data_IF_728633370000
#
_entry.id   IF_728633370000
#
_cell.length_a   1.000
_cell.length_b   1.000
_cell.length_c   1.000
_cell.angle_alpha   90.00
_cell.angle_beta   90.00
_cell.angle_gamma   90.00
#
_symmetry.space_group_name_H-M   'P 1'
#
loop_
_entity.id
_entity.type
_entity.pdbx_description
1 polymer ?
#
# COMPACT_ATOMS: atom_id res chain seq x y z
N UNK A 1 -11.47 -13.89 -5.77
CA UNK A 1 -10.66 -13.33 -5.94
C UNK A 1 -9.81 -12.28 -4.54
N UNK A 2 -8.71 -11.91 -4.65
CA UNK A 2 -8.01 -10.35 -3.55
C UNK A 2 -7.65 -10.00 -5.01
N UNK A 3 -7.60 -8.93 -4.87
CA UNK A 3 -7.28 -7.71 -6.28
C UNK A 3 -5.81 -7.33 -5.28
N UNK A 4 -4.79 -7.08 -6.17
CA UNK A 4 -4.04 -6.30 -5.30
C UNK A 4 -3.03 -5.22 -6.27
N UNK A 5 -2.63 -4.18 -5.78
CA UNK A 5 -1.85 -3.17 -6.00
C UNK A 5 -0.57 -3.28 -5.64
N UNK A 6 0.40 -3.51 -6.87
CA UNK A 6 1.98 -3.54 -6.60
C UNK A 6 2.75 -2.36 -6.97
N UNK A 7 3.69 -2.09 -6.03
CA UNK A 7 5.19 -1.24 -6.65
C UNK A 7 6.13 -1.71 -6.09
N UNK A 8 7.21 -1.45 -6.74
CA UNK A 8 9.07 -1.73 -6.53
C UNK A 8 9.48 -0.83 -5.39
N UNK A 9 10.26 -1.37 -4.50
CA UNK A 9 11.08 -0.79 -3.55
C UNK A 9 12.09 -1.19 -2.99
N UNK A 10 13.34 -0.41 -3.23
CA UNK A 10 14.54 -0.54 -2.99
C UNK A 10 14.69 -1.76 -2.10
N UNK A 11 14.31 -1.12 -1.00
CA UNK A 11 14.61 -2.43 0.39
C UNK A 11 13.20 -2.60 1.04
N UNK A 12 13.11 -4.11 1.61
CA UNK A 12 11.75 -3.58 3.00
C UNK A 12 12.52 -2.84 4.13
N UNK A 13 11.64 -2.33 4.37
CA UNK A 13 11.37 -1.69 5.56
C UNK A 13 11.71 -1.98 6.84
N UNK A 14 12.11 -1.46 8.44
CA UNK A 14 11.69 -2.45 9.42
C UNK A 14 10.36 -1.92 9.98
N UNK A 15 9.75 -2.81 10.75
CA UNK A 15 8.42 -2.89 11.11
C UNK A 15 8.54 -1.61 11.50
N UNK A 16 9.05 -0.67 12.31
CA UNK A 16 9.03 0.62 13.22
C UNK A 16 9.18 1.79 11.92
N UNK A 17 9.90 1.40 11.09
CA UNK A 17 9.52 2.58 9.81
C UNK A 17 8.43 2.43 9.15
N UNK A 18 7.88 0.82 8.73
CA UNK A 18 6.82 1.10 7.87
C UNK A 18 5.47 1.61 8.93
N UNK A 19 5.45 1.08 10.38
CA UNK A 19 4.30 2.41 11.32
C UNK A 19 4.89 3.55 10.83
N UNK A 20 5.81 4.35 11.12
CA UNK A 20 5.80 5.74 11.10
C UNK A 20 5.65 6.10 9.63
N UNK A 21 5.81 5.27 8.48
CA UNK A 21 5.27 6.04 7.20
C UNK A 21 3.70 6.26 7.07
N UNK A 22 3.25 4.46 7.80
CA UNK A 22 1.80 4.80 7.67
C UNK A 22 1.27 6.20 8.81
N UNK A 23 1.10 5.97 9.68
CA UNK A 23 1.02 7.33 10.76
C UNK A 23 1.41 8.60 10.63
N UNK A 24 2.24 8.77 9.54
CA UNK A 24 2.86 10.04 9.15
C UNK A 24 1.87 10.53 7.78
N UNK A 25 1.77 9.45 7.35
CA UNK A 25 1.30 9.38 5.75
C UNK A 25 -0.68 10.19 6.05
N UNK A 26 -1.31 9.34 7.15
CA UNK A 26 -2.47 9.45 7.18
C UNK A 26 -2.55 10.94 7.84
N UNK A 27 -1.59 11.47 8.95
CA UNK A 27 -1.68 12.83 9.71
C UNK A 27 -1.49 14.04 8.24
N UNK A 28 -0.72 13.32 7.50
CA UNK A 28 0.01 14.14 6.11
C UNK A 28 -1.31 14.40 5.33
N UNK A 29 -2.70 13.61 5.33
CA UNK A 29 -3.56 13.62 4.94
C UNK A 29 -4.98 14.08 5.82
N UNK A 30 -4.42 14.76 6.50
CA UNK A 30 -5.20 14.92 7.56
C UNK A 30 -6.09 14.30 8.23
N UNK A 31 -5.86 12.64 8.47
CA UNK A 31 -6.96 11.86 8.64
C UNK A 31 -6.76 11.28 10.10
N UNK A 32 -7.63 10.75 11.06
CA UNK A 32 -7.34 10.31 12.51
C UNK A 32 -6.63 8.61 12.03
N UNK A 33 -5.59 8.24 13.02
CA UNK A 33 -5.12 6.91 13.47
C UNK A 33 -5.59 6.83 14.47
N UNK A 34 -6.67 6.80 15.35
CA UNK A 34 -6.51 6.38 16.35
C UNK A 34 -7.33 5.28 16.66
N UNK A 35 -7.91 4.45 15.58
CA UNK A 35 -9.22 3.38 14.88
C UNK A 35 -8.36 2.37 14.70
N UNK A 36 -6.74 2.73 14.05
CA UNK A 36 -6.04 2.13 12.92
C UNK A 36 -5.44 0.77 13.57
N UNK A 37 -5.53 -0.36 13.44
CA UNK A 37 -4.56 -1.26 13.91
C UNK A 37 -3.65 -1.61 13.03
N UNK A 38 -2.53 -2.13 13.30
CA UNK A 38 -1.56 -2.36 12.12
C UNK A 38 -1.20 -3.76 12.65
N UNK A 39 -1.02 -4.96 12.41
CA UNK A 39 -0.81 -6.40 12.83
C UNK A 39 0.14 -6.68 11.78
N UNK A 40 1.06 -7.93 12.57
CA UNK A 40 2.23 -8.43 11.24
C UNK A 40 1.30 -10.08 11.88
N UNK A 41 1.53 -11.08 10.50
CA UNK A 41 1.51 -12.38 10.90
C UNK A 41 2.52 -13.10 11.78
N UNK A 42 2.09 -14.43 12.51
CA UNK A 42 2.45 -14.84 13.52
C UNK A 42 3.30 -15.92 13.42
N UNK A 43 4.47 -14.93 12.88
CA UNK A 43 5.92 -15.32 12.74
C UNK A 43 7.09 -14.93 13.88
N UNK A 44 7.93 -15.75 13.74
CA UNK A 44 9.08 -15.25 14.77
C UNK A 44 9.72 -13.67 14.44
N UNK A 45 10.35 -13.54 15.47
CA UNK A 45 10.52 -11.85 14.51
C UNK A 45 9.85 -10.77 14.39
N UNK A 46 10.61 -9.40 13.84
CA UNK A 46 9.91 -8.60 12.88
C UNK A 46 10.54 -8.36 12.12
N UNK A 47 11.39 -9.24 11.24
CA UNK A 47 11.31 -8.86 9.93
C UNK A 47 10.34 -9.11 9.00
N UNK A 48 9.80 -8.09 7.79
CA UNK A 48 8.71 -8.31 7.01
C UNK A 48 8.72 -9.19 6.00
N UNK A 49 9.98 -9.56 5.55
CA UNK A 49 10.48 -10.30 4.51
C UNK A 49 9.47 -11.76 3.88
N UNK A 50 9.01 -12.56 5.25
CA UNK A 50 7.69 -12.99 4.71
C UNK A 50 6.66 -13.50 5.81
N UNK A 51 6.32 -11.72 5.80
CA UNK A 51 5.10 -11.86 6.44
C UNK A 51 4.13 -11.12 6.11
N UNK A 52 2.98 -11.26 6.32
CA UNK A 52 1.80 -10.19 5.91
C UNK A 52 1.88 -8.99 7.04
N UNK A 53 1.81 -7.80 6.48
CA UNK A 53 1.42 -6.95 7.53
C UNK A 53 -0.59 -6.30 6.93
N UNK A 54 -1.23 -6.90 8.27
CA UNK A 54 -2.87 -6.53 8.11
C UNK A 54 -2.94 -5.51 8.51
N UNK A 55 -3.63 -4.09 8.31
CA UNK A 55 -4.10 -2.82 8.38
C UNK A 55 -5.54 -2.70 8.22
N UNK A 56 -5.92 -2.53 9.37
CA UNK A 56 -7.28 -2.33 9.76
C UNK A 56 -8.34 -0.98 10.58
N UNK A 57 -8.39 -0.61 9.81
CA UNK A 57 -9.26 1.05 10.16
C UNK A 57 -10.68 0.38 10.98
N UNK A 58 -11.08 0.31 11.90
CA UNK A 58 -12.07 -0.10 12.98
C UNK A 58 -13.09 0.61 12.72
N UNK A 59 -13.19 1.96 12.36
CA UNK A 59 -13.88 3.00 12.07
C UNK A 59 -15.02 2.37 11.63
N UNK A 60 -14.62 1.68 9.82
CA UNK A 60 -15.51 2.20 9.05
C UNK A 60 -15.16 1.12 8.36
N UNK A 61 -14.51 -0.12 9.26
CA UNK A 61 -14.44 -1.38 8.73
C UNK A 61 -13.11 -2.01 7.64
N UNK A 62 -12.71 -0.65 7.15
CA UNK A 62 -11.68 -0.92 6.14
C UNK A 62 -10.61 -1.77 6.45
N UNK A 63 -10.30 -2.69 5.67
CA UNK A 63 -8.99 -3.66 5.62
C UNK A 63 -7.90 -4.03 4.28
N UNK A 64 -6.70 -3.98 4.31
CA UNK A 64 -5.96 -4.59 3.50
C UNK A 64 -4.76 -5.04 4.31
N UNK A 65 -3.82 -5.71 3.40
CA UNK A 65 -3.15 -6.46 3.33
C UNK A 65 -1.49 -6.05 2.95
N UNK A 66 0.03 -6.20 2.99
CA UNK A 66 0.92 -5.70 2.63
C UNK A 66 1.81 -7.19 2.83
N UNK A 67 2.28 -7.09 1.88
CA UNK A 67 3.17 -8.24 1.26
C UNK A 67 4.60 -7.51 0.19
N UNK A 68 5.89 -7.99 1.06
CA UNK A 68 6.67 -7.95 0.27
C UNK A 68 7.40 -9.23 -0.27
N UNK A 69 7.90 -8.99 -1.66
CA UNK A 69 8.13 -9.91 -2.44
C UNK A 69 9.80 -9.71 -3.36
N UNK A 70 10.59 -10.57 -2.61
CA UNK A 70 11.98 -10.15 -2.97
C UNK A 70 12.19 -10.70 -4.04
N UNK A 71 13.29 -10.27 -5.31
CA UNK A 71 13.14 -10.55 -6.35
C UNK A 71 15.12 -10.43 -6.33
N UNK A 72 15.46 -12.04 -6.96
CA UNK A 72 16.71 -12.24 -6.98
C UNK A 72 17.39 -10.94 -8.10
N UNK A 73 18.49 -10.31 -8.39
CA UNK A 73 18.86 -9.08 -9.28
C UNK A 73 19.09 -9.72 -10.53
N UNK A 74 19.34 -10.84 -10.94
CA UNK A 74 19.33 -11.84 -11.98
C UNK A 74 17.72 -11.70 -12.79
N UNK A 75 16.67 -12.45 -12.17
CA UNK A 75 15.49 -12.24 -12.53
C UNK A 75 14.79 -10.50 -12.74
N UNK A 76 15.16 -9.24 -11.90
CA UNK A 76 14.80 -8.20 -12.21
C UNK A 76 14.89 -7.86 -13.41
N UNK A 77 15.95 -7.94 -14.14
CA UNK A 77 16.43 -7.43 -14.97
C UNK A 77 15.73 -8.61 -16.22
N UNK A 78 15.24 -9.71 -16.20
CA UNK A 78 14.03 -10.68 -16.96
C UNK A 78 12.65 -10.07 -17.26
N UNK A 79 12.16 -9.64 -16.15
CA UNK A 79 10.76 -8.42 -15.72
C UNK A 79 10.83 -7.17 -15.64
N UNK A 80 11.67 -6.31 -16.31
CA UNK A 80 11.41 -5.26 -16.38
C UNK A 80 10.93 -4.94 -15.12
N UNK A 81 11.60 -4.66 -14.11
CA UNK A 81 10.69 -4.05 -12.56
C UNK A 81 12.09 -3.23 -12.24
N UNK A 82 11.67 -2.01 -12.00
CA UNK A 82 12.58 -0.75 -11.29
C UNK A 82 13.72 -1.19 -10.06
N UNK A 83 12.90 -2.38 -9.05
CA UNK A 83 13.38 -2.46 -7.86
C UNK A 83 13.24 -3.57 -7.31
N UNK A 84 14.45 -4.16 -6.76
CA UNK A 84 13.84 -5.62 -6.15
C UNK A 84 13.25 -6.25 -5.42
N UNK A 85 12.33 -5.29 -4.90
CA UNK A 85 11.51 -5.44 -3.85
C UNK A 85 9.68 -5.30 -4.41
N UNK A 86 8.90 -6.02 -4.93
CA UNK A 86 7.79 -5.81 -4.83
C UNK A 86 6.82 -5.84 -3.80
N UNK A 87 6.41 -4.63 -3.17
CA UNK A 87 5.19 -4.61 -1.95
C UNK A 87 4.23 -4.71 -3.14
N UNK A 88 3.22 -5.50 -2.37
CA UNK A 88 1.95 -5.51 -2.55
C UNK A 88 0.75 -5.50 -1.46
N UNK A 89 -0.12 -4.50 -2.25
CA UNK A 89 -1.08 -4.14 -1.27
C UNK A 89 -2.31 -4.61 -1.36
N UNK A 90 -3.03 -5.99 -1.15
CA UNK A 90 -4.20 -6.75 -0.77
C UNK A 90 -5.65 -6.15 -0.32
N UNK A 91 -6.66 -6.35 -1.12
CA UNK A 91 -7.55 -5.94 -0.25
C UNK A 91 -9.18 -6.80 -1.05
N UNK A 92 -9.98 -6.70 -0.44
CA UNK A 92 -11.37 -7.25 -1.25
C UNK A 92 -12.44 -6.44 -0.99
N UNK A 93 -13.30 -5.95 -1.83
CA UNK A 93 -14.35 -4.82 -1.96
C UNK A 93 -14.19 -3.61 -2.53
N UNK A 94 -14.92 -2.76 -2.83
CA UNK A 94 -14.81 -1.27 -3.65
C UNK A 94 -14.41 -0.73 -2.32
N UNK A 95 -15.20 -0.76 -1.11
CA UNK A 95 -14.34 0.55 -0.38
C UNK A 95 -12.83 0.02 0.37
N UNK A 96 -12.41 -1.65 0.70
CA UNK A 96 -11.44 -1.31 1.18
C UNK A 96 -10.01 -1.14 -0.77
N UNK A 97 -10.64 -1.22 -1.71
CA UNK A 97 -10.28 -0.69 -2.56
C UNK A 97 -9.12 0.22 -2.70
N UNK A 98 -10.35 1.57 -2.48
CA UNK A 98 -10.20 2.78 -2.21
C UNK A 98 -9.64 3.27 -0.67
N UNK A 99 -9.28 2.39 0.36
CA UNK A 99 -8.34 2.24 1.01
C UNK A 99 -7.06 1.77 0.85
N UNK A 100 -7.07 0.59 0.05
CA UNK A 100 -5.80 0.44 -0.77
C UNK A 100 -5.25 1.03 -1.67
N UNK A 101 -5.86 2.12 -2.28
CA UNK A 101 -5.32 3.00 -2.94
C UNK A 101 -4.58 4.28 -1.98
N UNK A 102 -5.17 4.98 -0.85
CA UNK A 102 -4.90 5.41 -0.33
C UNK A 102 -3.76 4.73 0.57
N UNK A 103 -3.40 3.68 0.82
CA UNK A 103 -2.33 2.97 1.52
C UNK A 103 -1.05 2.71 0.74
N UNK A 104 -1.45 2.60 -0.48
CA UNK A 104 -0.59 2.37 -1.72
C UNK A 104 0.05 3.95 -2.13
N UNK A 105 -0.49 4.71 -1.71
CA UNK A 105 -0.08 6.30 -1.76
C UNK A 105 0.93 6.74 -0.69
N UNK A 106 0.36 6.34 0.33
CA UNK A 106 1.47 6.66 1.59
C UNK A 106 2.80 5.72 1.28
N UNK A 107 2.48 4.84 1.38
CA UNK A 107 3.73 3.43 1.02
C UNK A 107 4.59 3.92 -0.02
N UNK A 108 4.26 4.38 -1.29
CA UNK A 108 5.05 4.17 -2.60
C UNK A 108 5.86 5.77 -2.31
N UNK A 109 4.73 6.80 -2.17
CA UNK A 109 5.55 8.12 -1.63
C UNK A 109 6.64 7.83 -0.46
N UNK A 110 6.45 7.24 0.21
CA UNK A 110 7.48 7.84 1.30
C UNK A 110 8.27 6.02 1.33
N UNK A 111 8.35 5.28 0.20
CA UNK A 111 9.22 4.49 0.28
C UNK A 111 9.82 4.12 -1.26
N UNK A 112 9.73 5.81 -1.47
CA UNK A 112 10.23 6.35 -3.00
C UNK A 112 10.60 5.34 -4.15
N UNK A 113 8.85 4.97 -4.30
CA UNK A 113 8.82 4.12 -5.39
C UNK A 113 8.63 5.00 -6.49
N UNK A 114 8.66 4.59 -7.44
CA UNK A 114 8.56 5.64 -9.10
C UNK A 114 7.34 4.85 -10.27
N UNK A 115 6.59 3.96 -9.86
CA UNK A 115 5.61 3.21 -10.23
C UNK A 115 4.61 2.58 -9.55
N UNK A 116 3.47 2.58 -10.00
CA UNK A 116 2.44 1.51 -9.34
C UNK A 116 2.07 0.50 -11.04
N UNK A 117 1.84 -0.60 -10.49
CA UNK A 117 0.89 -1.64 -11.25
C UNK A 117 0.14 -1.88 -10.68
N UNK A 118 -1.05 -1.99 -11.54
CA UNK A 118 -2.71 -2.14 -10.94
C UNK A 118 -2.93 -3.57 -11.64
N UNK A 119 -3.03 -4.80 -11.32
CA UNK A 119 -3.88 -5.98 -11.68
C UNK A 119 -5.76 -5.50 -12.50
N UNK A 120 -6.17 -4.55 -11.84
CA UNK A 120 -7.50 -4.30 -11.26
C UNK A 120 -8.43 -3.02 -11.96
N UNK A 121 -7.66 -1.84 -11.58
CA UNK A 121 -8.18 -0.54 -12.61
C UNK A 121 -7.98 0.56 -12.47
N UNK A 122 -6.93 1.13 -12.06
CA UNK A 122 -6.16 2.55 -12.50
C UNK A 122 -5.86 2.73 -13.85
N UNK A 123 -6.25 1.81 -14.49
CA UNK A 123 -6.57 2.24 -15.94
C UNK A 123 -6.87 1.00 -16.13
N UNK A 124 -7.64 0.84 -17.39
CA UNK A 124 -7.66 -0.73 -18.58
C UNK A 124 -6.70 -1.30 -19.22
N UNK A 125 -5.50 -0.71 -18.60
CA UNK A 125 -3.74 -1.21 -19.56
C UNK A 125 -3.49 -1.39 -18.53
N UNK A 126 -2.19 -2.56 -18.58
CA UNK A 126 -1.30 -3.52 -18.30
C UNK A 126 0.21 -2.21 -18.20
N UNK A 127 -0.12 -1.19 -18.14
CA UNK A 127 0.64 0.23 -18.20
C UNK A 127 1.27 0.74 -16.97
N UNK A 128 2.41 1.06 -16.13
CA UNK A 128 2.94 1.54 -15.28
C UNK A 128 2.84 3.06 -15.11
N UNK A 129 2.42 3.58 -14.12
CA UNK A 129 2.20 5.12 -14.18
C UNK A 129 2.87 5.55 -12.60
N UNK A 130 3.00 6.39 -12.91
CA UNK A 130 4.42 7.53 -11.98
C UNK A 130 3.28 7.25 -10.39
N UNK A 131 3.72 7.35 -9.17
CA UNK A 131 2.89 7.91 -8.23
C UNK A 131 2.24 8.57 -8.32
N UNK A 132 2.41 10.10 -8.66
CA UNK A 132 1.54 11.32 -8.40
C UNK A 132 0.12 11.13 -8.96
N UNK A 133 0.50 10.15 -9.82
CA UNK A 133 -1.11 10.18 -10.53
C UNK A 133 -2.30 9.75 -9.45
N UNK A 134 -1.45 8.70 -8.41
CA UNK A 134 -2.73 8.44 -7.16
C UNK A 134 -3.07 9.60 -6.48
N UNK A 135 -2.47 11.00 -6.78
CA UNK A 135 -2.63 11.73 -5.50
C UNK A 135 -4.33 12.77 -6.28
N UNK A 136 -5.01 12.66 -7.23
CA UNK A 136 -5.97 13.20 -7.73
C UNK A 136 -6.98 11.85 -7.46
N UNK A 137 -6.94 10.44 -7.42
CA UNK A 137 -8.00 9.65 -6.40
C UNK A 137 -7.66 9.80 -5.02
N UNK A 138 -6.40 9.84 -4.39
CA UNK A 138 -6.83 9.69 -3.13
C UNK A 138 -7.11 10.92 -2.33
N UNK A 139 -7.33 12.54 -3.15
CA UNK A 139 -7.82 13.67 -2.56
C UNK A 139 -9.41 13.21 -2.65
N UNK A 140 -10.02 12.04 -3.72
CA UNK A 140 -11.50 11.80 -3.74
C UNK A 140 -11.94 11.08 -2.97
N UNK A 141 -10.77 9.98 -2.81
CA UNK A 141 -11.05 8.80 -1.97
C UNK A 141 -11.21 8.97 -0.33
N UNK A 142 -10.80 10.05 -0.29
CA UNK A 142 -10.43 10.26 1.41
C UNK A 142 -12.06 10.97 1.46
N UNK A 143 -12.67 11.63 0.77
CA UNK A 143 -14.03 12.39 0.60
C UNK A 143 -14.90 11.25 0.75
N UNK A 144 -14.63 9.91 0.21
CA UNK A 144 -15.64 9.27 -0.06
C UNK A 144 -15.63 8.35 1.22
N UNK A 145 -14.74 7.56 1.71
CA UNK A 145 -14.41 7.14 3.04
C UNK A 145 -14.81 7.28 4.35
N UNK A 146 -14.12 8.60 4.57
CA UNK A 146 -14.30 9.57 5.63
C UNK A 146 -14.95 10.59 5.70
N UNK A 147 -16.71 10.60 5.08
CA UNK A 147 -17.32 11.65 5.14
C UNK A 147 -17.26 12.02 6.16
N UNK A 148 -16.98 13.74 6.57
CA UNK A 148 -17.79 14.73 7.08
C UNK A 148 -18.51 14.78 8.35
N UNK A 149 -19.38 14.54 8.79
CA UNK A 149 -20.71 13.85 9.52
C UNK A 149 -20.66 15.87 9.30
N UNK A 150 -21.35 16.27 8.66
CA UNK A 150 -22.17 17.41 8.70
C UNK A 150 -23.09 17.84 9.75
#
# INVERSE_FOLDING_TARGET
MSNKILFPIKEIPSFEKLLDVIVDGFHNLSLSTQQLTIGISAKKGLNLSDKIIFIQDNCYEYSCWISFNYFEPEYINEIDVDYPVMVGVGYRGLSNQKFAVLLTYVLARALESRVIYDDAYLVQRKDDYPVQELESFVVQYIKELYPVDE
#
